data_IF_471755719038
#
_entry.id   IF_471755719038
#
_cell.length_a   1.000
_cell.length_b   1.000
_cell.length_c   1.000
_cell.angle_alpha   90.00
_cell.angle_beta   90.00
_cell.angle_gamma   90.00
#
_symmetry.space_group_name_H-M   'P 1'
#
loop_
_entity.id
_entity.type
_entity.pdbx_description
1 polymer ?
#
# COMPACT_ATOMS: atom_id res chain seq x y z
N UNK A 1 -19.98 18.30 -30.99
CA UNK A 1 -18.74 18.67 -30.36
C UNK A 1 -19.05 18.20 -28.60
N UNK A 2 -18.27 16.91 -28.35
CA UNK A 2 -18.31 16.19 -26.89
C UNK A 2 -18.05 16.76 -26.11
N UNK A 3 -18.43 17.49 -25.05
CA UNK A 3 -17.39 17.99 -24.07
C UNK A 3 -16.94 16.63 -23.20
N UNK A 4 -15.49 17.14 -23.33
CA UNK A 4 -14.55 16.03 -22.19
C UNK A 4 -15.07 15.75 -21.21
N UNK A 5 -15.03 14.25 -20.77
CA UNK A 5 -15.51 14.21 -19.32
C UNK A 5 -14.80 14.94 -18.05
N UNK A 6 -15.57 15.91 -17.36
CA UNK A 6 -14.85 16.32 -16.03
C UNK A 6 -14.64 15.19 -15.39
N UNK A 7 -12.86 14.73 -15.47
CA UNK A 7 -12.30 13.98 -14.70
C UNK A 7 -12.45 14.45 -13.52
N UNK A 8 -12.89 13.65 -11.90
CA UNK A 8 -13.15 14.26 -10.71
C UNK A 8 -11.73 13.66 -10.15
N UNK A 9 -11.22 14.79 -9.64
CA UNK A 9 -9.74 14.01 -8.86
C UNK A 9 -10.08 13.74 -7.15
N UNK A 10 -9.10 12.29 -7.26
CA UNK A 10 -9.32 12.22 -5.41
C UNK A 10 -8.88 13.48 -4.68
N UNK A 11 -9.86 13.14 -3.31
CA UNK A 11 -9.57 14.48 -2.42
C UNK A 11 -7.95 14.12 -2.24
N UNK A 12 -7.74 15.79 -1.70
CA UNK A 12 -6.18 15.12 -0.79
C UNK A 12 -5.67 14.18 0.15
N UNK A 13 -6.86 14.47 1.23
CA UNK A 13 -6.15 12.95 1.76
C UNK A 13 -6.44 11.62 1.66
N UNK A 14 -6.99 11.34 0.61
CA UNK A 14 -7.15 9.83 0.13
C UNK A 14 -5.36 9.75 -1.11
N UNK A 15 -5.44 11.03 -1.30
CA UNK A 15 -3.85 10.93 -2.21
C UNK A 15 -3.08 10.97 -1.41
N UNK A 16 -2.92 11.63 -0.36
CA UNK A 16 -1.80 11.53 1.44
C UNK A 16 -1.81 10.12 1.67
N UNK A 17 -2.62 9.32 1.58
CA UNK A 17 -2.74 8.17 2.13
C UNK A 17 -2.19 7.36 0.91
N UNK A 18 -2.13 7.97 -0.29
CA UNK A 18 -2.00 7.09 -1.27
C UNK A 18 -0.38 6.62 -1.10
N UNK A 19 0.14 8.11 -1.58
CA UNK A 19 1.47 8.42 -1.53
C UNK A 19 2.50 7.88 -0.72
N UNK A 20 1.87 8.26 0.92
CA UNK A 20 2.93 7.89 1.87
C UNK A 20 3.32 6.20 2.18
N UNK A 21 1.55 5.80 1.89
CA UNK A 21 1.79 4.48 1.89
C UNK A 21 2.67 3.84 0.77
N UNK A 22 2.44 4.51 -0.41
CA UNK A 22 3.44 4.21 -1.51
C UNK A 22 4.93 3.52 -1.14
N UNK A 23 5.25 4.90 -1.04
CA UNK A 23 6.66 5.25 -0.30
C UNK A 23 7.49 4.06 0.89
N UNK A 24 6.34 4.31 1.78
CA UNK A 24 7.03 3.19 3.06
C UNK A 24 7.03 1.62 2.39
N UNK A 25 5.65 0.92 1.40
CA UNK A 25 6.10 -0.13 0.76
C UNK A 25 7.74 -0.19 -0.15
N UNK A 26 7.62 0.72 -0.95
CA UNK A 26 9.06 0.94 -1.93
C UNK A 26 9.97 0.43 -1.08
N UNK A 27 10.15 1.40 0.00
CA UNK A 27 11.58 1.35 0.82
C UNK A 27 11.44 0.08 1.73
N UNK A 28 9.74 -0.70 1.76
CA UNK A 28 9.91 -2.01 2.80
C UNK A 28 10.64 -3.33 2.41
N UNK A 29 9.96 -3.04 0.97
CA UNK A 29 10.90 -4.33 0.05
C UNK A 29 12.28 -4.33 0.12
N UNK A 30 13.19 -2.92 -0.33
CA UNK A 30 15.07 -3.42 -0.54
C UNK A 30 15.26 -3.36 1.00
N UNK A 31 14.41 -2.81 1.89
CA UNK A 31 15.12 -3.05 3.17
C UNK A 31 15.02 -4.39 4.22
N UNK A 32 13.62 -5.11 3.51
CA UNK A 32 13.70 -6.75 3.58
C UNK A 32 14.17 -7.50 3.05
N UNK A 33 14.80 -7.41 2.00
CA UNK A 33 15.58 -7.91 0.98
C UNK A 33 17.11 -7.85 1.98
N UNK A 34 17.43 -6.03 2.19
CA UNK A 34 18.87 -6.46 2.28
C UNK A 34 19.01 -7.05 4.14
N UNK A 35 17.95 -6.77 5.11
CA UNK A 35 18.40 -7.11 6.35
C UNK A 35 18.01 -8.88 6.22
N UNK A 36 17.62 -9.58 5.12
CA UNK A 36 17.54 -11.05 5.35
C UNK A 36 19.35 -11.54 4.85
N UNK A 37 20.07 -10.81 4.28
CA UNK A 37 20.61 -11.73 3.79
C UNK A 37 21.81 -11.31 4.46
N UNK A 38 21.80 -9.84 5.63
CA UNK A 38 23.10 -9.43 6.71
C UNK A 38 23.47 -10.54 7.54
N UNK A 39 24.28 -10.86 7.93
CA UNK A 39 25.15 -11.39 8.81
C UNK A 39 24.19 -10.71 10.44
N UNK A 40 24.25 -11.63 11.42
CA UNK A 40 23.94 -11.24 12.53
C UNK A 40 24.92 -10.37 13.75
N UNK A 41 24.46 -9.09 13.62
CA UNK A 41 24.91 -7.91 13.52
C UNK A 41 23.73 -7.01 14.64
N UNK A 42 24.52 -5.95 15.13
CA UNK A 42 23.63 -4.94 15.70
C UNK A 42 22.66 -3.78 14.65
N UNK A 43 23.47 -4.30 13.46
CA UNK A 43 22.64 -3.22 12.50
C UNK A 43 21.67 -4.36 11.79
N UNK A 44 21.67 -5.73 11.90
CA UNK A 44 20.85 -6.20 11.14
C UNK A 44 19.43 -6.16 11.85
N UNK A 45 19.50 -6.07 13.53
CA UNK A 45 19.06 -5.79 14.60
C UNK A 45 17.92 -4.80 14.16
N UNK A 46 18.45 -3.66 14.21
CA UNK A 46 18.18 -2.43 13.89
C UNK A 46 17.14 -2.26 12.84
N UNK A 47 17.69 -2.99 11.49
CA UNK A 47 17.04 -3.03 10.19
C UNK A 47 15.57 -3.72 10.54
N UNK A 48 15.46 -4.92 11.36
CA UNK A 48 14.39 -5.48 11.90
C UNK A 48 13.62 -4.84 12.19
N UNK A 49 14.14 -4.14 13.42
CA UNK A 49 13.65 -3.00 14.14
C UNK A 49 12.85 -2.06 13.21
N UNK A 50 13.71 -1.58 12.32
CA UNK A 50 12.74 -0.75 11.47
C UNK A 50 11.82 -1.04 10.54
N UNK A 51 11.55 -2.29 10.64
CA UNK A 51 10.98 -2.84 9.09
C UNK A 51 9.76 -3.65 9.90
N UNK A 52 9.57 -3.65 11.27
CA UNK A 52 8.32 -4.04 11.97
C UNK A 52 7.59 -3.04 12.37
N UNK A 53 8.51 -2.12 12.98
CA UNK A 53 7.47 -0.74 12.91
C UNK A 53 7.25 -0.11 11.78
N UNK A 54 7.58 0.05 10.94
CA UNK A 54 7.09 0.68 9.34
C UNK A 54 5.93 -0.10 8.74
N UNK A 55 6.11 -1.37 9.65
CA UNK A 55 4.77 -2.79 8.81
C UNK A 55 3.97 -2.08 9.78
N UNK A 56 4.17 -2.06 11.18
CA UNK A 56 2.80 -1.06 12.48
C UNK A 56 2.10 -0.24 11.46
N UNK A 57 2.99 0.87 11.29
CA UNK A 57 2.66 2.17 10.53
C UNK A 57 1.72 1.83 9.20
N UNK A 58 2.29 1.08 8.93
CA UNK A 58 1.58 0.59 7.06
C UNK A 58 -0.06 -0.14 7.35
N UNK A 59 0.19 -0.91 8.30
CA UNK A 59 -1.69 -1.22 8.99
C UNK A 59 -2.44 -0.45 9.73
N UNK A 60 -1.62 0.57 10.24
CA UNK A 60 -2.36 1.55 10.68
C UNK A 60 -3.19 2.48 9.54
N UNK A 61 -2.20 2.88 8.49
CA UNK A 61 -2.34 3.71 7.61
C UNK A 61 -3.38 3.06 6.45
N UNK A 62 -3.23 1.42 6.27
CA UNK A 62 -4.35 0.57 5.76
C UNK A 62 -5.46 0.70 6.29
N UNK A 63 -5.83 0.74 7.85
CA UNK A 63 -7.46 0.45 8.62
C UNK A 63 -7.99 1.66 8.16
N UNK A 64 -6.97 3.18 8.50
CA UNK A 64 -7.02 4.84 8.07
C UNK A 64 -7.89 4.99 7.01
N UNK A 65 -6.98 4.16 5.88
CA UNK A 65 -7.14 4.29 4.45
C UNK A 65 -8.37 3.79 4.05
N UNK A 66 -8.87 2.78 4.59
CA UNK A 66 -9.77 1.69 4.02
C UNK A 66 -11.31 2.39 4.97
N UNK A 67 -11.28 2.64 6.19
CA UNK A 67 -12.38 3.89 6.76
C UNK A 67 -12.27 5.04 6.24
N UNK A 68 -11.54 5.74 5.66
CA UNK A 68 -11.46 7.05 5.01
C UNK A 68 -12.19 6.68 2.97
N UNK A 69 -12.05 5.49 2.91
CA UNK A 69 -12.59 4.90 1.56
C UNK A 69 -14.24 4.61 1.76
N UNK A 70 -14.36 4.26 2.70
CA UNK A 70 -15.57 3.69 2.76
C UNK A 70 -16.97 4.79 3.49
N UNK A 71 -16.12 6.28 3.81
CA UNK A 71 -17.15 7.59 4.18
C UNK A 71 -16.88 8.09 3.57
N UNK A 72 -15.81 8.09 2.28
CA UNK A 72 -15.46 8.98 0.66
C UNK A 72 -15.38 7.61 -0.15
N UNK A 73 -16.73 7.51 -0.48
CA UNK A 73 -16.82 6.86 -2.16
C UNK A 73 -15.72 7.73 -3.09
N UNK A 74 -14.91 6.56 -3.89
CA UNK A 74 -13.99 7.06 -5.09
C UNK A 74 -14.69 7.47 -5.83
N UNK A 75 -13.99 8.85 -6.79
CA UNK A 75 -14.62 8.90 -7.87
C UNK A 75 -14.97 7.69 -9.25
N UNK A 76 -16.12 7.67 -9.75
CA UNK A 76 -15.90 6.69 -10.92
C UNK A 76 -14.38 6.81 -11.72
N UNK A 77 -14.77 5.49 -11.99
CA UNK A 77 -13.92 4.88 -13.07
C UNK A 77 -13.83 5.27 -14.28
N UNK A 78 -12.78 6.00 -15.35
CA UNK A 78 -13.12 6.50 -16.22
C UNK A 78 -13.74 5.52 -17.14
N UNK A 79 -14.96 6.84 -18.11
CA UNK A 79 -15.92 6.42 -18.81
C UNK A 79 -15.72 6.01 -20.49
N UNK A 80 -15.70 4.42 -20.64
CA UNK A 80 -15.72 3.91 -21.40
C UNK A 80 -14.24 2.90 -21.73
N UNK A 81 -13.87 2.59 -20.36
CA UNK A 81 -13.17 1.56 -19.66
C UNK A 81 -13.91 0.09 -20.01
N UNK A 82 -13.47 -1.01 -21.06
CA UNK A 82 -13.90 -2.09 -21.54
C UNK A 82 -14.39 -3.06 -20.06
N UNK A 83 -15.41 -3.75 -19.89
CA UNK A 83 -16.21 -4.17 -18.59
C UNK A 83 -14.67 -5.19 -17.82
N UNK A 84 -14.00 -5.83 -18.59
CA UNK A 84 -13.31 -6.65 -18.24
C UNK A 84 -11.52 -5.40 -17.85
N UNK A 85 -11.56 -4.45 -17.86
CA UNK A 85 -10.43 -3.50 -17.20
C UNK A 85 -10.69 -2.91 -15.95
N UNK A 86 -12.42 -2.91 -15.91
CA UNK A 86 -13.24 -2.35 -14.89
C UNK A 86 -12.96 -3.38 -13.59
N UNK A 87 -13.50 -4.50 -13.86
CA UNK A 87 -13.25 -6.31 -12.94
C UNK A 87 -11.77 -6.15 -12.58
N UNK A 88 -10.76 -6.12 -13.36
CA UNK A 88 -9.29 -6.14 -13.53
C UNK A 88 -8.98 -5.20 -12.50
N UNK A 89 -9.60 -4.00 -12.96
CA UNK A 89 -9.12 -2.51 -11.47
C UNK A 89 -9.39 -3.37 -10.53
N UNK A 90 -11.05 -3.15 -10.23
CA UNK A 90 -12.00 -3.62 -8.78
C UNK A 90 -10.84 -4.83 -8.09
N UNK A 91 -10.46 -6.02 -8.97
CA UNK A 91 -9.95 -7.21 -8.72
C UNK A 91 -8.63 -6.69 -7.84
N UNK A 92 -7.66 -6.17 -8.70
CA UNK A 92 -6.35 -5.90 -8.02
C UNK A 92 -6.42 -4.77 -6.79
N UNK A 93 -6.82 -3.87 -6.66
CA UNK A 93 -7.73 -2.98 -5.92
C UNK A 93 -7.90 -3.83 -4.52
N UNK A 94 -8.72 -4.74 -4.50
CA UNK A 94 -9.26 -5.47 -3.59
C UNK A 94 -7.88 -6.52 -3.09
N UNK A 95 -7.35 -6.88 -4.14
CA UNK A 95 -6.08 -8.13 -3.69
C UNK A 95 -5.55 -7.01 -3.18
N UNK A 96 -4.29 -6.00 -3.34
CA UNK A 96 -3.58 -4.76 -2.94
C UNK A 96 -3.95 -4.60 -1.66
N UNK A 97 -5.58 -4.42 -1.01
CA UNK A 97 -6.22 -4.33 -0.12
C UNK A 97 -6.00 -5.40 1.26
N UNK A 98 -5.81 -6.77 0.55
CA UNK A 98 -5.88 -7.62 1.23
C UNK A 98 -4.41 -8.33 1.93
N UNK A 99 -3.30 -8.34 0.87
CA UNK A 99 -1.98 -8.40 1.08
C UNK A 99 -1.66 -6.90 2.48
N UNK A 100 -2.01 -5.68 1.93
CA UNK A 100 -1.44 -4.47 2.63
C UNK A 100 -1.79 -4.63 4.12
N UNK A 101 -3.02 -5.60 4.51
CA UNK A 101 -3.16 -6.04 5.77
C UNK A 101 -2.67 -7.40 5.91
N UNK A 102 -2.83 -8.45 5.43
CA UNK A 102 -2.28 -9.47 5.59
C UNK A 102 -0.56 -9.58 6.04
N UNK A 103 0.22 -9.05 4.86
CA UNK A 103 1.10 -8.75 4.85
C UNK A 103 2.12 -7.96 6.06
N UNK A 104 1.53 -7.09 6.97
CA UNK A 104 2.01 -6.83 8.47
C UNK A 104 1.18 -7.51 9.59
N UNK A 105 0.21 -7.76 9.53
CA UNK A 105 -0.83 -9.08 10.54
C UNK A 105 0.30 -10.20 10.50
N UNK A 106 0.68 -10.99 9.11
CA UNK A 106 1.68 -12.41 9.10
C UNK A 106 2.63 -12.09 9.50
N UNK A 107 3.58 -11.08 9.50
CA UNK A 107 4.65 -10.49 10.39
C UNK A 107 4.98 -10.08 11.62
N UNK A 108 3.71 -9.59 12.48
CA UNK A 108 3.27 -9.41 13.63
C UNK A 108 3.17 -10.64 14.51
N UNK A 109 2.30 -12.17 13.36
CA UNK A 109 2.22 -13.07 14.43
C UNK A 109 3.58 -13.86 14.07
N UNK A 110 4.28 -13.95 12.83
CA UNK A 110 6.20 -14.20 12.81
C UNK A 110 6.42 -14.24 14.13
N UNK A 111 6.58 -12.66 14.36
CA UNK A 111 7.24 -12.36 15.53
C UNK A 111 6.96 -12.70 16.70
N UNK A 112 5.45 -12.58 17.04
CA UNK A 112 5.31 -13.44 18.49
C UNK A 112 5.68 -15.14 18.79
N UNK A 113 5.29 -16.19 17.33
CA UNK A 113 5.58 -16.95 17.23
C UNK A 113 7.22 -17.01 17.43
N UNK A 114 8.42 -16.38 17.45
CA UNK A 114 9.38 -16.57 17.59
C UNK A 114 9.80 -15.47 18.86
N UNK A 115 8.90 -15.37 19.71
CA UNK A 115 8.94 -14.98 21.33
C UNK A 115 9.01 -13.69 21.50
N UNK A 116 9.36 -12.86 20.17
CA UNK A 116 10.17 -11.70 20.30
C UNK A 116 9.25 -10.55 19.87
N UNK A 117 8.38 -9.86 21.15
CA UNK A 117 7.57 -9.19 20.33
C UNK A 117 8.12 -7.75 19.57
N UNK A 118 6.88 -7.14 18.73
CA UNK A 118 7.26 -6.03 18.18
C UNK A 118 7.86 -4.55 18.97
N UNK A 119 8.26 -4.48 18.84
CA UNK A 119 8.73 -2.65 19.76
C UNK A 119 8.64 -1.82 18.23
N UNK A 120 7.34 -1.04 18.11
CA UNK A 120 7.46 0.01 17.27
C UNK A 120 8.24 1.27 17.67
N UNK A 121 9.28 0.99 16.72
CA UNK A 121 10.49 2.74 16.88
C UNK A 121 11.14 2.61 18.49
N UNK A 122 11.33 1.46 19.03
CA UNK A 122 11.70 1.28 20.29
C UNK A 122 10.59 1.75 21.53
N UNK A 123 9.97 2.39 20.96
CA UNK A 123 8.33 3.10 22.43
C UNK A 123 7.42 2.43 22.67
N UNK A 124 7.49 1.77 22.09
CA UNK A 124 5.76 0.77 22.09
C UNK A 124 5.36 -0.59 21.99
N UNK A 125 5.76 -0.84 22.55
CA UNK A 125 5.57 -2.88 23.16
C UNK A 125 4.46 -3.47 22.53
N UNK A 126 4.23 -4.09 20.92
CA UNK A 126 3.08 -4.45 21.01
C UNK A 126 2.80 -6.16 21.53
N UNK A 127 1.74 -6.17 21.71
CA UNK A 127 1.26 -7.31 22.44
C UNK A 127 1.50 -9.00 21.66
N UNK A 128 1.81 -9.70 22.17
CA UNK A 128 2.15 -11.21 21.23
C UNK A 128 0.45 -11.22 20.62
N UNK A 129 0.47 -12.03 19.89
CA UNK A 129 -0.87 -12.01 19.67
C UNK A 129 -1.00 -14.03 19.59
N UNK A 130 -0.02 -14.45 19.68
CA UNK A 130 0.42 -16.06 19.74
C UNK A 130 1.27 -16.46 20.64
N UNK A 131 1.11 -17.77 21.19
CA UNK A 131 2.73 -18.07 22.06
C UNK A 131 3.76 -18.66 21.35
N UNK A 132 4.98 -18.43 21.34
CA UNK A 132 6.29 -18.72 20.82
C UNK A 132 6.01 -20.41 20.42
N UNK A 133 5.98 -20.58 19.45
CA UNK A 133 6.21 -21.95 18.60
C UNK A 133 7.22 -21.72 17.31
N UNK A 134 8.37 -22.50 17.51
CA UNK A 134 9.11 -22.74 16.32
C UNK A 134 8.23 -23.41 14.93
N UNK A 135 7.27 -23.98 15.19
CA UNK A 135 6.54 -24.36 13.63
C UNK A 135 5.92 -23.61 13.14
N UNK A 136 5.14 -22.61 14.37
CA UNK A 136 4.15 -21.66 13.40
C UNK A 136 5.34 -20.84 12.98
N UNK A 137 6.46 -20.42 13.67
CA UNK A 137 7.38 -19.19 13.26
C UNK A 137 7.94 -19.27 11.82
N UNK A 138 8.17 -20.40 11.38
CA UNK A 138 8.38 -21.24 10.04
C UNK A 138 7.55 -21.22 8.99
N UNK A 139 6.69 -21.44 9.49
CA UNK A 139 4.97 -21.84 8.59
C UNK A 139 5.02 -19.93 8.51
N UNK A 140 4.83 -19.47 9.21
CA UNK A 140 4.38 -17.73 9.72
C UNK A 140 5.58 -16.83 8.32
N UNK A 141 7.11 -17.32 8.44
CA UNK A 141 7.83 -16.54 7.67
C UNK A 141 7.66 -17.37 5.85
N UNK A 142 7.01 -18.48 6.11
CA UNK A 142 6.69 -18.76 4.60
C UNK A 142 5.77 -17.68 4.08
N UNK A 143 4.52 -18.02 4.89
CA UNK A 143 3.41 -16.92 4.71
C UNK A 143 3.53 -15.48 4.26
N UNK A 144 4.11 -15.09 5.30
CA UNK A 144 4.85 -13.67 5.08
C UNK A 144 5.81 -13.45 3.57
N UNK A 145 6.46 -14.19 2.99
CA UNK A 145 7.30 -14.45 2.04
C UNK A 145 6.70 -13.70 0.81
N UNK A 146 5.39 -14.99 0.74
CA UNK A 146 4.19 -15.32 -0.22
C UNK A 146 3.45 -13.85 -0.48
N UNK A 147 3.32 -13.48 0.68
CA UNK A 147 2.50 -12.41 0.50
C UNK A 147 3.20 -11.08 -0.19
N UNK A 148 4.27 -11.28 0.71
CA UNK A 148 5.23 -10.25 -0.01
C UNK A 148 5.69 -10.18 -1.43
N UNK A 149 5.99 -11.15 -1.90
CA UNK A 149 5.62 -11.35 -3.14
C UNK A 149 4.86 -11.03 -4.58
N UNK A 150 3.82 -11.57 -3.38
CA UNK A 150 1.99 -11.38 -3.89
C UNK A 150 1.98 -9.66 -4.22
N UNK A 151 2.51 -9.11 -3.34
CA UNK A 151 2.28 -7.51 -3.14
C UNK A 151 2.98 -7.15 -3.90
N UNK A 152 3.84 -7.69 -4.20
CA UNK A 152 5.21 -7.05 -5.57
C UNK A 152 4.72 -7.47 -7.14
N UNK A 153 4.11 -8.19 -6.93
CA UNK A 153 3.48 -8.98 -8.25
C UNK A 153 2.71 -7.92 -8.70
N UNK A 154 1.71 -7.37 -8.07
CA UNK A 154 0.76 -7.09 -8.05
C UNK A 154 0.81 -5.38 -8.14
N UNK A 155 1.65 -4.65 -7.27
CA UNK A 155 2.28 -3.56 -7.12
C UNK A 155 2.96 -3.19 -8.56
N UNK A 156 3.85 -3.89 -9.23
CA UNK A 156 4.32 -4.16 -10.14
C UNK A 156 3.49 -3.96 -11.46
N UNK A 157 1.81 -4.67 -11.65
CA UNK A 157 0.67 -4.92 -12.47
C UNK A 157 0.20 -3.88 -12.02
N UNK A 158 0.33 -3.00 -11.17
CA UNK A 158 -0.93 -1.71 -10.85
C UNK A 158 -0.31 -0.65 -11.15
N UNK A 159 1.08 -0.30 -11.24
CA UNK A 159 2.11 0.52 -12.22
C UNK A 159 2.04 0.70 -13.10
N UNK A 160 2.23 -0.70 -14.10
CA UNK A 160 2.06 -0.98 -15.46
C UNK A 160 1.00 -0.55 -16.43
N UNK A 161 -0.23 -1.24 -15.43
CA UNK A 161 -1.85 -0.14 -15.85
C UNK A 161 -1.34 1.02 -15.66
N UNK A 162 -1.27 1.31 -14.40
CA UNK A 162 -1.00 2.90 -14.59
C UNK A 162 -0.64 3.83 -15.44
N UNK A 163 0.24 3.35 -15.82
CA UNK A 163 1.29 3.74 -17.09
C UNK A 163 1.05 3.89 -18.49
N UNK A 164 0.05 2.41 -18.89
CA UNK A 164 -0.26 2.23 -19.97
C UNK A 164 -1.89 3.04 -20.01
N UNK A 165 -2.15 3.32 -19.41
CA UNK A 165 -3.46 4.14 -19.32
C UNK A 165 -3.36 6.05 -19.41
N UNK A 166 -1.91 6.13 -18.58
CA UNK A 166 -1.65 6.99 -19.10
C UNK A 166 -0.85 7.52 -20.29
N UNK A 167 0.12 6.78 -20.91
CA UNK A 167 0.86 7.02 -22.10
C UNK A 167 0.32 6.49 -23.06
N UNK A 168 -0.39 5.55 -23.18
CA UNK A 168 -1.25 5.15 -24.68
C UNK A 168 -2.74 5.56 -24.79
N UNK A 169 -3.52 5.35 -23.55
CA UNK A 169 -4.90 5.26 -23.35
C UNK A 169 -5.26 6.85 -22.82
N UNK A 170 -4.38 7.66 -22.87
CA UNK A 170 -4.36 9.29 -22.18
C UNK A 170 -5.52 9.14 -21.95
N UNK A 171 -6.26 8.91 -20.66
CA UNK A 171 -7.72 8.88 -19.87
C UNK A 171 -7.58 9.53 -18.82
N UNK A 172 -6.11 9.88 -18.53
CA UNK A 172 -6.44 10.81 -17.17
C UNK A 172 -5.79 9.79 -15.71
N UNK A 173 -6.35 8.45 -15.48
CA UNK A 173 -6.69 7.70 -14.59
C UNK A 173 -4.57 8.24 -13.54
N UNK A 174 -3.51 8.16 -13.91
CA UNK A 174 -2.61 8.71 -13.01
C UNK A 174 -3.04 10.11 -12.47
N UNK A 175 -3.38 11.08 -13.90
CA UNK A 175 -3.72 12.70 -12.99
C UNK A 175 -4.88 12.38 -11.68
N UNK A 176 -5.75 11.47 -11.59
CA UNK A 176 -6.74 11.83 -10.61
C UNK A 176 -5.69 11.58 -9.16
N UNK A 177 -4.72 10.90 -8.99
CA UNK A 177 -3.76 10.52 -8.16
C UNK A 177 -2.98 11.23 -7.65
N UNK A 178 -2.38 12.15 -8.58
CA UNK A 178 -1.04 13.34 -8.62
C UNK A 178 -1.41 14.15 -7.50
N UNK A 179 -0.51 14.26 -6.49
CA UNK A 179 -0.24 15.19 -5.32
C UNK A 179 -0.96 16.37 -5.59
N UNK A 180 -0.76 16.96 -7.01
CA UNK A 180 -0.77 18.57 -7.21
C UNK A 180 -1.60 18.78 -8.73
N UNK A 181 -2.03 18.15 -9.08
CA UNK A 181 -2.92 18.35 -10.44
C UNK A 181 -4.10 19.68 -10.09
N UNK A 182 -3.03 21.17 -10.34
CA UNK A 182 -3.96 22.28 -10.19
C UNK A 182 -4.78 22.37 -10.30
N UNK A 183 -6.31 23.28 -9.55
CA UNK A 183 -7.04 23.37 -9.61
C UNK A 183 -6.87 24.62 -10.94
N UNK A 184 -7.62 24.84 -11.87
CA UNK A 184 -7.28 25.93 -13.41
C UNK A 184 -8.25 26.52 -12.05
N UNK A 185 -8.04 27.81 -11.50
CA UNK A 185 -8.53 28.87 -11.07
C UNK A 185 -9.60 29.34 -12.33
N UNK A 186 -10.95 28.90 -12.61
CA UNK A 186 -11.51 29.98 -13.48
C UNK A 186 -11.57 31.36 -12.94
N UNK A 187 -10.30 32.07 -14.24
CA UNK A 187 -10.45 33.59 -13.70
C UNK A 187 -11.98 34.04 -13.16
N UNK A 188 -12.22 34.84 -12.29
CA UNK A 188 -13.60 35.37 -12.80
C UNK A 188 -12.61 36.86 -12.86
N UNK A 189 -13.66 36.88 -14.40
CA UNK A 189 -13.67 38.15 -14.71
C UNK A 189 -15.11 38.59 -14.79
N UNK A 190 -15.72 39.80 -14.93
CA UNK A 190 -16.78 39.96 -14.63
C UNK A 190 -17.48 40.31 -13.35
N UNK A 191 -16.86 41.94 -12.83
CA UNK A 191 -16.91 43.32 -13.19
C UNK A 191 -16.26 44.54 -12.83
#
# INVERSE_FOLDING_TARGET
MTAAPKHCPYGAVAKSFHWLMFFIVGGMFPLGYVMSDMAVSPQKLQLYSWHKSFGMVLLLLAVLRLAWRLFHPPPPLASGAPPIERAAAHGVHGLLYACLFALPISGWLMSSASGLPVVAFGLWQMPNLIDANETDRLFLLQVHMSIGFSLLSLLTAHVTATLYHHLYRRDGTLRRMLPFSAKKRKGSNER
#
